data_IF_889803025961
#
_entry.id   IF_889803025961
#
_cell.length_a   1.000
_cell.length_b   1.000
_cell.length_c   1.000
_cell.angle_alpha   90.00
_cell.angle_beta   90.00
_cell.angle_gamma   90.00
#
_symmetry.space_group_name_H-M   'P 1'
#
loop_
_entity.id
_entity.type
_entity.pdbx_description
1 polymer ?
#
# COMPACT_ATOMS: atom_id res chain seq x y z
N UNK A 1 -13.97 -31.44 -29.66
CA UNK A 1 -12.81 -31.02 -29.19
C UNK A 1 -12.17 -32.11 -28.25
N UNK A 2 -11.39 -32.76 -28.78
CA UNK A 2 -10.46 -33.77 -27.68
C UNK A 2 -9.32 -32.96 -27.46
N UNK A 3 -8.55 -33.53 -26.46
CA UNK A 3 -7.50 -33.16 -25.32
C UNK A 3 -6.50 -32.45 -26.33
N UNK A 4 -5.22 -33.07 -27.41
CA UNK A 4 -4.79 -31.95 -27.53
C UNK A 4 -5.56 -30.90 -29.26
N UNK A 5 -6.41 -30.78 -28.62
CA UNK A 5 -7.17 -29.21 -29.67
C UNK A 5 -7.72 -28.26 -28.20
N UNK A 6 -7.68 -29.22 -27.13
CA UNK A 6 -7.98 -28.03 -26.24
C UNK A 6 -6.47 -27.53 -25.22
N UNK A 7 -5.84 -27.95 -25.26
CA UNK A 7 -4.25 -27.93 -25.36
C UNK A 7 -4.22 -26.90 -26.09
N UNK A 8 -3.93 -26.92 -27.17
CA UNK A 8 -3.54 -25.47 -28.36
C UNK A 8 -4.26 -24.40 -28.19
N UNK A 9 -5.70 -24.58 -27.79
CA UNK A 9 -6.74 -23.77 -27.66
C UNK A 9 -6.63 -23.00 -26.33
N UNK A 10 -5.88 -23.23 -25.21
CA UNK A 10 -5.89 -22.84 -23.67
C UNK A 10 -6.23 -21.58 -23.68
N UNK A 11 -5.17 -20.46 -24.48
CA UNK A 11 -5.45 -19.29 -24.23
C UNK A 11 -6.64 -18.12 -24.62
N UNK A 12 -8.08 -19.56 -25.36
CA UNK A 12 -8.97 -18.79 -25.17
C UNK A 12 -9.77 -18.80 -24.13
N UNK A 13 -9.03 -19.61 -23.16
CA UNK A 13 -10.04 -19.73 -21.82
C UNK A 13 -10.05 -18.35 -20.94
N UNK A 14 -8.82 -17.17 -21.57
CA UNK A 14 -8.25 -16.46 -20.66
C UNK A 14 -8.71 -16.22 -19.01
N UNK A 15 -7.60 -17.14 -18.98
CA UNK A 15 -7.22 -17.06 -17.75
C UNK A 15 -7.47 -16.06 -16.72
N UNK A 16 -7.01 -15.39 -15.81
CA UNK A 16 -6.87 -14.82 -15.32
C UNK A 16 -6.30 -14.79 -13.55
N UNK A 17 -5.43 -14.75 -12.88
CA UNK A 17 -4.95 -14.65 -12.02
C UNK A 17 -5.23 -13.33 -10.85
N UNK A 18 -5.57 -13.56 -9.28
CA UNK A 18 -6.19 -12.28 -8.87
C UNK A 18 -5.75 -12.49 -7.44
N UNK A 19 -5.18 -11.74 -6.93
CA UNK A 19 -4.16 -10.77 -7.27
C UNK A 19 -3.10 -11.11 -8.19
N UNK A 20 -2.45 -9.77 -9.20
CA UNK A 20 -1.21 -10.32 -9.71
C UNK A 20 -0.37 -8.81 -9.08
N UNK A 21 0.56 -8.87 -8.89
CA UNK A 21 1.11 -9.92 -8.16
C UNK A 21 0.76 -10.68 -7.13
N UNK A 22 0.69 -12.09 -6.74
CA UNK A 22 -0.35 -12.28 -5.36
C UNK A 22 0.65 -11.53 -4.13
N UNK A 23 -0.41 -11.86 -3.60
CA UNK A 23 -0.57 -10.83 -1.75
C UNK A 23 -0.31 -12.04 -0.82
N UNK A 24 0.69 -11.74 0.32
CA UNK A 24 0.29 -12.44 1.26
C UNK A 24 -0.50 -11.99 2.20
N UNK A 25 -1.06 -12.97 2.71
CA UNK A 25 -1.79 -12.35 3.90
C UNK A 25 -2.08 -13.18 5.40
N UNK A 26 -1.35 -12.86 6.03
CA UNK A 26 -1.31 -13.17 7.25
C UNK A 26 0.26 -14.26 7.43
N UNK A 27 -0.08 -15.69 7.03
CA UNK A 27 0.79 -16.48 7.17
C UNK A 27 0.55 -17.35 5.63
N UNK A 28 -0.40 -17.33 4.64
CA UNK A 28 -1.06 -17.55 3.15
C UNK A 28 -0.73 -16.66 2.62
N UNK A 29 -0.49 -17.10 1.20
CA UNK A 29 0.01 -16.75 0.09
C UNK A 29 -1.93 -17.35 -0.74
N UNK A 30 -3.17 -16.02 -1.06
CA UNK A 30 -4.05 -16.53 -1.43
C UNK A 30 -4.04 -16.43 -2.74
N UNK A 31 -4.81 -17.09 -3.87
CA UNK A 31 -5.26 -17.02 -5.59
C UNK A 31 -6.41 -17.31 -5.53
N UNK A 32 -6.88 -16.66 -6.44
CA UNK A 32 -8.47 -16.43 -7.28
C UNK A 32 -7.78 -16.48 -8.56
N UNK A 33 -8.49 -17.58 -9.08
CA UNK A 33 -7.82 -17.90 -10.93
C UNK A 33 -9.43 -17.85 -11.51
N UNK A 34 -9.82 -16.62 -12.50
CA UNK A 34 -11.23 -16.61 -12.76
C UNK A 34 -10.91 -16.83 -14.62
N UNK A 35 -12.40 -17.90 -15.09
CA UNK A 35 -12.09 -17.80 -16.48
C UNK A 35 -13.04 -18.29 -17.08
N UNK A 36 -12.71 -18.72 -18.53
CA UNK A 36 -14.28 -19.24 -19.00
C UNK A 36 -13.86 -20.18 -20.10
N UNK A 37 -14.69 -21.63 -19.70
CA UNK A 37 -14.49 -22.40 -21.38
C UNK A 37 -15.74 -22.12 -22.44
N UNK A 38 -14.85 -21.35 -23.74
CA UNK A 38 -16.17 -21.20 -24.94
C UNK A 38 -16.83 -22.31 -25.09
N UNK A 39 -17.98 -21.97 -26.08
CA UNK A 39 -18.67 -22.85 -26.18
C UNK A 39 -17.96 -24.06 -27.48
N UNK A 40 -17.92 -24.66 -27.54
CA UNK A 40 -18.01 -25.90 -28.25
C UNK A 40 -16.00 -26.25 -28.02
N UNK A 41 -16.01 -25.75 -26.74
CA UNK A 41 -14.38 -25.91 -26.94
C UNK A 41 -14.04 -27.07 -25.89
N UNK A 42 -14.78 -27.43 -25.06
CA UNK A 42 -15.16 -28.95 -23.91
C UNK A 42 -15.70 -29.83 -24.43
N UNK A 43 -14.60 -30.62 -24.90
CA UNK A 43 -15.03 -32.05 -25.21
C UNK A 43 -15.89 -32.56 -24.01
N UNK A 44 -17.06 -33.35 -24.85
CA UNK A 44 -18.25 -33.98 -24.19
C UNK A 44 -18.08 -35.45 -23.25
N UNK A 45 -16.48 -35.73 -23.87
CA UNK A 45 -15.87 -36.98 -23.31
C UNK A 45 -15.07 -36.73 -22.46
N UNK A 46 -14.44 -35.53 -22.35
CA UNK A 46 -12.88 -35.33 -21.73
C UNK A 46 -13.52 -34.53 -20.20
N UNK A 47 -12.11 -35.25 -19.23
CA UNK A 47 -12.57 -34.63 -18.02
C UNK A 47 -10.81 -34.32 -18.24
N UNK A 48 -10.94 -33.28 -16.76
CA UNK A 48 -9.61 -32.68 -16.77
C UNK A 48 -9.47 -32.28 -15.12
N UNK A 49 -8.23 -32.06 -15.20
CA UNK A 49 -7.53 -31.38 -13.58
C UNK A 49 -6.97 -30.42 -13.36
N UNK A 50 -7.13 -29.09 -12.86
CA UNK A 50 -6.17 -28.18 -13.02
C UNK A 50 -5.93 -27.77 -12.03
N UNK A 51 -4.12 -27.86 -11.67
CA UNK A 51 -3.59 -27.57 -10.71
C UNK A 51 -2.85 -26.03 -10.69
N UNK A 52 -2.90 -25.55 -10.15
CA UNK A 52 -1.97 -23.92 -10.11
C UNK A 52 -1.14 -24.13 -9.57
N UNK A 53 0.12 -24.08 -9.62
CA UNK A 53 1.77 -23.89 -8.69
C UNK A 53 2.32 -22.79 -9.38
N UNK A 54 2.57 -22.54 -7.89
CA UNK A 54 3.68 -21.24 -7.99
C UNK A 54 4.98 -22.13 -7.16
N UNK A 55 6.16 -21.67 -8.43
CA UNK A 55 7.55 -22.31 -8.59
C UNK A 55 8.10 -20.77 -8.11
N UNK A 56 9.36 -21.09 -7.79
CA UNK A 56 10.72 -20.35 -7.15
C UNK A 56 11.85 -20.67 -6.88
N UNK A 57 13.16 -20.17 -7.14
CA UNK A 57 14.36 -21.33 -7.00
C UNK A 57 14.51 -21.82 -5.76
N UNK A 58 14.27 -23.18 -6.05
CA UNK A 58 14.65 -24.10 -5.10
C UNK A 58 13.25 -24.95 -4.19
N UNK A 59 12.33 -24.16 -4.54
CA UNK A 59 10.84 -24.97 -4.68
C UNK A 59 9.82 -24.59 -5.55
N UNK A 60 8.66 -25.52 -4.90
CA UNK A 60 7.14 -25.17 -5.55
C UNK A 60 6.47 -25.65 -4.30
N UNK A 61 5.51 -24.76 -4.36
CA UNK A 61 3.51 -25.00 -3.80
C UNK A 61 2.82 -25.04 -4.99
N UNK A 62 1.95 -26.16 -4.63
CA UNK A 62 0.72 -26.74 -5.15
C UNK A 62 -0.61 -26.22 -5.00
N UNK A 63 -1.15 -25.22 -5.14
CA UNK A 63 -2.51 -24.97 -4.70
C UNK A 63 -3.52 -26.29 -4.64
N UNK A 64 -5.25 -25.72 -4.07
CA UNK A 64 -6.06 -27.52 -4.46
C UNK A 64 -5.86 -27.56 -5.86
N UNK A 65 -6.26 -28.58 -6.39
CA UNK A 65 -6.93 -28.88 -7.79
C UNK A 65 -8.23 -28.79 -7.93
N UNK A 66 -8.53 -28.23 -8.87
CA UNK A 66 -10.03 -28.04 -9.45
C UNK A 66 -10.34 -29.13 -10.71
N UNK A 67 -11.35 -29.76 -10.19
CA UNK A 67 -11.78 -30.70 -11.80
C UNK A 67 -13.21 -30.55 -12.58
N UNK A 68 -12.52 -30.24 -14.19
CA UNK A 68 -13.73 -30.26 -15.05
C UNK A 68 -14.31 -31.43 -15.73
N UNK A 69 -15.42 -31.61 -16.03
CA UNK A 69 -15.63 -32.57 -16.76
C UNK A 69 -17.14 -32.47 -17.95
N UNK A 70 -17.03 -33.04 -19.38
CA UNK A 70 -17.79 -33.04 -20.32
C UNK A 70 -18.63 -33.50 -19.51
N UNK A 71 -20.50 -33.02 -20.79
CA UNK A 71 -21.67 -33.57 -20.87
C UNK A 71 -21.87 -35.04 -20.44
N UNK A 72 -20.84 -35.74 -21.33
CA UNK A 72 -20.90 -37.07 -21.74
C UNK A 72 -19.40 -37.76 -20.96
N UNK A 73 -18.93 -37.40 -19.92
CA UNK A 73 -17.93 -37.79 -19.08
C UNK A 73 -18.04 -38.51 -18.15
N UNK A 74 -17.74 -39.42 -17.35
CA UNK A 74 -17.79 -40.30 -16.25
C UNK A 74 -17.11 -39.60 -14.94
N UNK A 75 -18.06 -39.51 -14.20
CA UNK A 75 -17.04 -39.00 -12.74
C UNK A 75 -17.92 -37.61 -11.89
N UNK A 76 -17.25 -37.17 -10.96
CA UNK A 76 -18.18 -35.89 -9.99
C UNK A 76 -17.62 -34.74 -10.24
N UNK A 77 -16.34 -34.36 -11.34
CA UNK A 77 -16.11 -32.74 -11.52
C UNK A 77 -17.54 -31.97 -11.98
N UNK A 78 -16.86 -30.69 -12.05
CA UNK A 78 -17.93 -29.45 -12.56
C UNK A 78 -18.12 -30.05 -14.10
N UNK A 79 -19.28 -29.91 -14.54
CA UNK A 79 -19.74 -30.72 -15.22
C UNK A 79 -19.93 -28.65 -16.59
N UNK A 80 -18.99 -29.10 -17.97
CA UNK A 80 -19.09 -28.28 -18.66
C UNK A 80 -19.67 -28.23 -19.70
N UNK A 81 -21.15 -27.43 -20.26
CA UNK A 81 -21.53 -27.83 -21.34
C UNK A 81 -20.68 -27.33 -22.82
N UNK A 82 -21.26 -28.62 -24.03
CA UNK A 82 -20.38 -28.28 -24.55
C UNK A 82 -21.15 -26.99 -25.94
N UNK A 83 -22.42 -26.76 -25.72
CA UNK A 83 -22.56 -26.06 -26.29
C UNK A 83 -22.22 -24.57 -25.81
N UNK A 84 -22.71 -24.29 -25.00
CA UNK A 84 -22.76 -23.15 -24.16
C UNK A 84 -21.24 -22.55 -23.53
N UNK A 85 -20.52 -23.46 -23.11
CA UNK A 85 -19.69 -23.42 -22.08
C UNK A 85 -19.91 -23.06 -21.00
N UNK A 86 -18.77 -22.62 -20.00
CA UNK A 86 -19.15 -22.42 -18.87
C UNK A 86 -18.14 -21.27 -17.62
N UNK A 87 -18.43 -20.63 -17.80
CA UNK A 87 -17.67 -19.31 -16.59
C UNK A 87 -17.27 -20.06 -15.32
N UNK A 88 -15.80 -20.00 -14.61
CA UNK A 88 -15.83 -20.50 -13.92
C UNK A 88 -14.92 -19.45 -12.38
N UNK A 89 -14.77 -19.93 -11.40
CA UNK A 89 -13.81 -18.68 -10.43
C UNK A 89 -13.58 -20.17 -9.38
N UNK A 90 -12.22 -19.31 -9.32
CA UNK A 90 -11.46 -21.14 -8.41
C UNK A 90 -10.79 -19.95 -7.02
N UNK A 91 -10.39 -20.73 -6.03
CA UNK A 91 -9.95 -19.70 -4.91
C UNK A 91 -9.44 -20.82 -3.99
N UNK A 92 -8.24 -20.52 -3.33
CA UNK A 92 -7.14 -21.49 -2.91
C UNK A 92 -6.19 -21.02 -2.41
N UNK A 93 -5.67 -21.42 -1.27
CA UNK A 93 -3.98 -20.57 -0.47
C UNK A 93 -3.15 -21.67 -0.41
N UNK A 94 -1.83 -21.07 -0.37
CA UNK A 94 -0.74 -22.13 0.34
C UNK A 94 0.08 -21.45 1.29
N UNK A 95 0.41 -22.06 2.22
CA UNK A 95 1.25 -21.41 3.21
C UNK A 95 2.67 -20.98 2.92
N UNK A 96 2.81 -19.67 3.34
CA UNK A 96 4.14 -18.38 2.15
C UNK A 96 5.36 -19.41 3.23
N UNK A 97 5.80 -19.44 2.17
CA UNK A 97 7.63 -19.60 2.22
C UNK A 97 8.30 -18.67 1.82
N UNK A 98 9.22 -17.74 2.84
CA UNK A 98 10.37 -16.92 2.65
C UNK A 98 11.03 -16.73 1.40
N UNK A 99 11.25 -17.69 0.61
CA UNK A 99 11.67 -17.88 -0.31
C UNK A 99 10.80 -17.77 -1.64
N UNK A 100 9.39 -17.75 -1.36
CA UNK A 100 8.65 -17.21 -2.92
C UNK A 100 8.92 -15.92 -2.57
N UNK A 101 9.33 -14.54 -1.76
CA UNK A 101 9.95 -13.17 -2.17
C UNK A 101 10.44 -13.28 -3.75
N UNK A 102 11.45 -14.07 -3.99
CA UNK A 102 12.39 -14.18 -5.04
C UNK A 102 11.68 -14.75 -6.49
N UNK A 103 12.05 -14.30 -7.30
CA UNK A 103 11.32 -14.65 -8.80
C UNK A 103 10.69 -15.74 -8.94
N UNK A 104 9.02 -15.56 -8.40
CA UNK A 104 8.04 -16.79 -8.11
C UNK A 104 7.36 -16.80 -9.76
N UNK A 105 6.79 -17.38 -10.26
CA UNK A 105 6.21 -17.99 -11.12
C UNK A 105 5.21 -18.87 -10.96
N UNK A 106 3.88 -18.52 -11.44
CA UNK A 106 1.96 -18.71 -11.14
C UNK A 106 1.77 -19.42 -12.59
N UNK A 107 1.86 -20.93 -12.69
CA UNK A 107 1.33 -21.35 -13.75
C UNK A 107 0.61 -22.43 -13.47
N UNK A 108 -0.53 -22.65 -14.40
CA UNK A 108 -1.78 -23.53 -14.27
C UNK A 108 -0.97 -25.24 -15.21
N UNK A 109 -0.88 -26.15 -14.09
CA UNK A 109 -0.71 -27.53 -14.73
C UNK A 109 -1.91 -28.51 -15.00
N UNK A 110 -2.66 -28.61 -16.49
CA UNK A 110 -3.65 -29.07 -16.40
C UNK A 110 -3.32 -30.60 -16.94
N UNK A 111 -4.12 -31.56 -16.20
CA UNK A 111 -3.91 -32.80 -16.75
C UNK A 111 -5.58 -33.59 -16.92
N UNK A 112 -5.27 -34.08 -18.23
CA UNK A 112 -6.92 -34.65 -19.11
C UNK A 112 -6.61 -36.19 -19.12
N UNK A 113 -8.10 -36.57 -19.23
CA UNK A 113 -8.45 -37.54 -19.82
C UNK A 113 -9.37 -37.97 -20.92
N UNK A 114 -9.25 -38.86 -21.66
CA UNK A 114 -10.44 -38.97 -22.73
C UNK A 114 -10.58 -40.68 -23.06
N UNK A 115 -11.57 -41.14 -21.99
CA UNK A 115 -11.70 -42.82 -22.55
C UNK A 115 -10.49 -43.32 -21.67
N UNK A 116 -9.43 -43.79 -22.51
CA UNK A 116 -8.48 -44.95 -21.94
C UNK A 116 -7.15 -43.81 -22.48
N UNK A 117 -7.40 -42.53 -23.02
CA UNK A 117 -5.88 -41.69 -23.33
C UNK A 117 -6.11 -40.73 -22.16
N UNK A 118 -4.73 -39.96 -21.76
CA UNK A 118 -4.53 -39.51 -20.81
C UNK A 118 -3.14 -38.52 -21.46
N UNK A 119 -3.38 -37.13 -21.08
CA UNK A 119 -2.51 -36.03 -21.03
C UNK A 119 -2.03 -35.03 -20.29
N UNK A 120 -0.83 -34.67 -20.17
CA UNK A 120 -0.56 -33.77 -19.49
C UNK A 120 -0.33 -32.23 -20.16
N UNK A 121 -0.75 -31.15 -20.27
CA UNK A 121 -0.35 -29.89 -21.01
C UNK A 121 0.62 -29.20 -20.44
N UNK A 122 0.91 -28.44 -21.64
CA UNK A 122 2.23 -27.53 -21.17
C UNK A 122 1.98 -26.87 -20.19
N UNK A 123 2.50 -26.19 -18.93
CA UNK A 123 2.05 -25.28 -17.61
C UNK A 123 1.84 -24.31 -18.40
N UNK A 124 0.51 -23.87 -17.95
CA UNK A 124 0.22 -22.03 -18.87
C UNK A 124 0.31 -21.07 -17.30
N UNK A 125 1.14 -20.46 -17.71
CA UNK A 125 1.52 -19.11 -17.11
C UNK A 125 0.29 -18.33 -16.77
N UNK A 126 0.04 -17.79 -15.59
CA UNK A 126 -1.26 -16.77 -15.70
C UNK A 126 -0.73 -16.03 -14.85
N UNK A 127 0.45 -15.72 -13.80
CA UNK A 127 1.23 -14.45 -13.23
C UNK A 127 2.52 -14.90 -12.42
N UNK A 128 3.01 -13.85 -12.03
CA UNK A 128 4.35 -13.77 -11.32
C UNK A 128 4.22 -13.15 -9.91
N UNK A 129 5.54 -13.61 -9.31
CA UNK A 129 6.01 -12.36 -7.71
C UNK A 129 5.09 -12.47 -6.98
N UNK A 130 5.35 -12.81 -5.77
CA UNK A 130 4.84 -12.76 -4.48
C UNK A 130 4.97 -11.31 -3.44
N UNK A 131 3.89 -10.29 -3.52
CA UNK A 131 4.26 -9.10 -2.80
C UNK A 131 4.06 -9.39 -1.46
N UNK A 132 5.13 -9.51 -0.33
CA UNK A 132 5.36 -9.15 1.20
C UNK A 132 5.07 -8.26 1.79
N UNK A 133 4.56 -7.06 1.03
CA UNK A 133 4.64 -5.65 1.55
C UNK A 133 3.67 -5.39 3.26
N UNK A 134 3.03 -6.14 3.01
CA UNK A 134 2.20 -6.52 4.40
C UNK A 134 3.11 -7.35 5.96
N UNK A 135 4.25 -7.70 5.27
CA UNK A 135 5.16 -7.97 6.53
C UNK A 135 6.33 -7.09 6.51
N UNK A 136 6.39 -6.20 5.77
CA UNK A 136 6.79 -4.87 6.04
C UNK A 136 6.46 -4.00 7.03
N UNK A 137 4.95 -4.35 7.13
CA UNK A 137 3.87 -3.67 7.92
C UNK A 137 3.83 -3.99 9.17
N UNK A 138 5.12 -4.12 10.03
CA UNK A 138 5.43 -5.16 10.99
C UNK A 138 4.40 -3.47 11.83
N UNK A 139 3.34 -4.21 12.91
CA UNK A 139 2.58 -3.36 13.99
C UNK A 139 3.84 -3.50 14.94
N UNK A 140 4.71 -2.42 14.65
CA UNK A 140 5.89 -1.99 15.83
C UNK A 140 5.44 -1.22 16.35
N UNK A 141 4.64 -1.67 17.64
CA UNK A 141 4.10 -0.49 18.54
C UNK A 141 5.17 -0.09 19.02
N UNK A 142 6.27 -0.26 18.82
CA UNK A 142 7.14 0.58 19.27
C UNK A 142 7.01 2.35 19.22
N UNK A 143 5.75 2.95 20.17
CA UNK A 143 5.93 4.63 19.68
C UNK A 143 7.33 4.87 20.17
N UNK A 144 7.99 5.39 19.07
CA UNK A 144 8.97 6.43 19.14
C UNK A 144 8.85 7.55 20.06
N UNK A 145 8.41 7.87 20.93
CA UNK A 145 8.06 9.27 21.79
C UNK A 145 8.94 9.73 21.40
N UNK A 146 8.64 10.46 20.18
CA UNK A 146 9.47 12.13 19.75
C UNK A 146 8.83 12.93 21.05
N UNK A 147 9.65 14.01 22.06
CA UNK A 147 9.17 14.60 22.90
C UNK A 147 8.74 15.78 21.59
N UNK A 148 7.38 16.11 21.76
CA UNK A 148 6.62 17.45 21.33
C UNK A 148 7.18 18.68 22.04
N UNK A 149 8.46 18.87 21.21
CA UNK A 149 8.94 20.36 21.33
C UNK A 149 7.78 21.58 21.44
N UNK A 150 6.08 21.39 21.05
CA UNK A 150 5.29 22.14 21.00
C UNK A 150 5.06 22.82 22.36
N UNK A 151 5.46 24.22 21.35
CA UNK A 151 6.00 25.56 23.02
C UNK A 151 4.72 26.09 22.60
N UNK A 152 3.08 25.87 23.49
CA UNK A 152 2.28 26.60 23.70
C UNK A 152 2.50 28.07 23.41
N UNK A 153 3.39 28.28 24.50
CA UNK A 153 3.62 30.09 24.61
C UNK A 153 4.85 29.87 24.41
N UNK A 154 4.94 31.32 23.25
CA UNK A 154 6.08 31.63 22.57
C UNK A 154 6.39 32.76 23.75
N UNK A 155 7.87 33.40 24.65
CA UNK A 155 7.90 34.77 25.27
C UNK A 155 8.92 35.64 23.53
N UNK A 156 8.52 36.85 23.71
CA UNK A 156 9.55 37.86 22.95
C UNK A 156 9.40 38.87 24.20
N UNK A 157 10.45 39.45 23.68
CA UNK A 157 11.16 40.36 24.07
C UNK A 157 11.36 41.76 23.10
N UNK A 158 11.22 42.55 23.28
CA UNK A 158 11.10 43.60 22.72
C UNK A 158 12.13 44.90 23.47
N UNK A 159 12.84 45.54 22.68
CA UNK A 159 13.84 46.31 23.54
C UNK A 159 14.04 47.75 22.68
N UNK A 160 13.84 48.66 23.35
CA UNK A 160 13.89 50.32 22.91
C UNK A 160 14.81 51.04 23.55
N UNK A 161 15.64 51.34 23.02
CA UNK A 161 16.61 52.54 23.43
C UNK A 161 16.03 54.13 22.87
N UNK A 162 16.50 54.93 24.08
CA UNK A 162 15.96 56.27 24.11
C UNK A 162 17.32 57.34 24.01
N UNK A 163 18.07 57.97 22.82
CA UNK A 163 18.97 58.22 23.40
C UNK A 163 18.39 60.41 23.55
N UNK A 164 19.29 60.59 24.84
CA UNK A 164 18.96 62.09 25.03
C UNK A 164 19.81 62.95 24.57
N UNK A 165 19.59 64.12 24.44
CA UNK A 165 20.31 65.00 24.39
C UNK A 165 21.31 65.42 25.60
N UNK A 166 22.96 66.18 25.33
CA UNK A 166 23.88 65.97 26.76
C UNK A 166 22.93 67.36 27.31
N UNK A 167 23.07 67.66 29.12
CA UNK A 167 22.13 68.13 29.74
C UNK A 167 20.57 68.23 29.63
N UNK A 168 20.21 67.12 28.83
CA UNK A 168 18.38 67.55 28.62
C UNK A 168 17.32 65.80 28.89
N UNK A 169 16.51 66.10 29.44
CA UNK A 169 15.80 65.12 30.01
C UNK A 169 14.59 65.33 29.02
N UNK A 170 14.51 66.03 28.03
CA UNK A 170 13.35 65.84 26.90
C UNK A 170 13.87 64.92 25.89
N UNK A 171 12.82 63.87 25.61
CA UNK A 171 12.71 62.87 24.34
C UNK A 171 12.57 63.52 23.09
N UNK A 172 13.71 63.46 22.26
CA UNK A 172 13.44 64.01 20.98
C UNK A 172 12.19 63.51 20.36
N UNK A 173 11.55 63.77 19.61
CA UNK A 173 10.59 63.53 18.67
C UNK A 173 10.60 62.73 17.26
N UNK A 174 12.14 62.63 17.22
CA UNK A 174 12.77 61.58 16.35
C UNK A 174 12.75 59.96 16.89
N UNK A 175 13.28 60.06 18.05
CA UNK A 175 13.73 59.00 19.12
C UNK A 175 12.22 57.87 19.08
N UNK A 176 11.01 58.70 19.32
CA UNK A 176 9.45 58.04 19.42
C UNK A 176 9.03 58.20 17.73
N UNK A 177 9.58 58.14 16.48
CA UNK A 177 9.87 57.81 15.81
C UNK A 177 10.02 56.48 14.86
N UNK A 178 11.40 55.63 15.76
CA UNK A 178 11.81 54.49 15.28
C UNK A 178 11.08 53.20 15.22
N UNK A 179 11.45 52.56 14.62
CA UNK A 179 10.59 51.63 13.95
C UNK A 179 10.91 50.60 15.43
N UNK A 180 11.27 50.81 16.12
CA UNK A 180 11.93 50.28 17.63
C UNK A 180 10.76 50.77 18.50
N UNK A 181 10.19 51.95 18.65
CA UNK A 181 9.18 52.45 19.09
C UNK A 181 7.91 52.14 18.69
N UNK A 182 7.61 51.78 17.02
CA UNK A 182 6.30 51.38 16.74
C UNK A 182 6.46 49.89 16.76
N UNK A 183 7.30 48.81 17.24
CA UNK A 183 7.16 47.74 17.65
C UNK A 183 6.59 47.52 18.94
N UNK A 184 6.92 48.35 19.71
CA UNK A 184 6.77 48.27 20.98
C UNK A 184 5.44 48.73 21.30
N UNK A 185 4.99 49.85 20.66
CA UNK A 185 3.78 50.21 20.79
C UNK A 185 2.74 49.26 19.88
N UNK A 186 3.05 48.24 19.30
CA UNK A 186 2.04 47.33 18.33
C UNK A 186 1.97 46.32 19.22
N UNK A 187 3.47 45.67 19.51
CA UNK A 187 2.63 45.00 21.00
C UNK A 187 2.21 45.39 22.27
N UNK A 188 2.11 46.31 22.80
CA UNK A 188 1.42 47.28 23.63
C UNK A 188 0.04 47.11 23.32
N UNK A 189 -0.74 47.62 21.87
CA UNK A 189 -2.14 47.38 21.03
C UNK A 189 -2.46 46.16 21.03
N UNK A 190 -1.46 45.20 20.61
CA UNK A 190 -1.97 43.18 20.34
C UNK A 190 -1.86 42.89 21.60
N UNK A 191 -1.45 43.64 23.32
CA UNK A 191 -1.89 42.99 23.91
C UNK A 191 -3.24 43.33 25.08
N UNK A 192 -3.84 44.62 24.31
CA UNK A 192 -4.83 45.10 24.91
C UNK A 192 -6.02 44.58 23.75
N UNK A 193 -5.84 44.52 22.18
CA UNK A 193 -7.10 43.98 21.30
C UNK A 193 -7.04 42.30 21.27
N UNK A 194 -6.04 41.67 22.07
CA UNK A 194 -5.79 40.20 21.59
C UNK A 194 -5.82 39.21 23.11
N UNK A 195 -6.27 38.25 23.74
CA UNK A 195 -6.28 38.30 24.45
C UNK A 195 -4.77 36.64 24.39
N UNK A 196 -4.69 36.80 22.91
CA UNK A 196 -3.49 35.92 23.20
C UNK A 196 -2.59 36.11 23.45
N UNK A 197 -2.00 37.36 23.73
CA UNK A 197 -0.46 38.20 24.09
C UNK A 197 -1.32 38.67 25.16
N UNK A 198 0.08 38.61 26.46
CA UNK A 198 -0.03 38.87 27.45
C UNK A 198 1.39 39.52 27.88
N UNK A 199 1.34 40.80 28.14
CA UNK A 199 2.78 41.43 28.56
C UNK A 199 3.45 40.81 30.42
N UNK A 200 4.25 40.08 30.37
CA UNK A 200 4.68 39.70 31.11
C UNK A 200 5.51 40.71 32.52
N UNK A 201 6.00 41.08 31.95
CA UNK A 201 7.07 42.20 32.60
C UNK A 201 7.70 43.65 31.69
N UNK A 202 7.93 44.79 32.21
CA UNK A 202 8.88 45.57 31.82
C UNK A 202 9.79 45.83 32.50
N UNK A 203 11.22 46.01 32.30
CA UNK A 203 12.51 46.39 32.54
C UNK A 203 12.77 47.89 31.91
N UNK A 204 12.78 48.85 32.62
CA UNK A 204 13.46 50.02 32.34
C UNK A 204 14.74 50.56 32.89
N UNK A 205 16.09 50.18 32.21
CA UNK A 205 17.72 51.05 32.50
C UNK A 205 17.90 52.18 31.78
N UNK A 206 18.51 53.02 32.77
CA UNK A 206 18.79 54.58 31.98
C UNK A 206 20.11 54.82 32.81
N UNK A 207 21.06 54.89 32.09
CA UNK A 207 22.45 55.46 31.74
C UNK A 207 22.95 56.77 31.75
N UNK A 208 23.17 57.01 32.63
CA UNK A 208 23.77 58.63 32.63
C UNK A 208 25.25 58.63 32.07
N UNK A 209 25.60 59.67 30.85
CA UNK A 209 27.29 59.82 30.97
C UNK A 209 27.91 60.48 32.11
N UNK A 210 29.22 59.87 32.24
CA UNK A 210 29.91 60.41 33.18
C UNK A 210 30.92 61.46 33.38
N UNK A 211 30.38 62.15 32.00
CA UNK A 211 30.66 63.83 32.24
C UNK A 211 29.42 64.60 31.76
N UNK A 212 28.52 64.15 32.52
CA UNK A 212 27.07 65.22 32.42
C UNK A 212 26.16 65.20 33.90
#
# INVERSE_FOLDING_TARGET
AGLGSMEKEIEAMGLEASPEPLILRGDQVELEVTGRFPAKYFGKKVSIEATPVLTWEGGSASFDSEGFQGEDAAGNFTVVPFEAGKSFSYASSVPFDPAMEDAAELAVVISGSQGNKSATFEPFVVGAGVITTPLWVQADDQFIPVEDNFQRVITYTEEVTVNYSVNSSTVRSSELRDEDWKALKNLIQLSVDADSVTITGARIEAYASPEG
#
